data_IF_381821046215
#
_entry.id   IF_381821046215
#
_cell.length_a   1.000
_cell.length_b   1.000
_cell.length_c   1.000
_cell.angle_alpha   90.00
_cell.angle_beta   90.00
_cell.angle_gamma   90.00
#
_symmetry.space_group_name_H-M   'P 1'
#
loop_
_entity.id
_entity.type
_entity.pdbx_description
1 polymer ?
#
# COMPACT_ATOMS: atom_id res chain seq x y z
N UNK A 1 20.06 -15.36 -2.77
CA UNK A 1 21.51 -15.86 -2.04
C UNK A 1 20.96 -16.46 -0.66
N UNK A 2 21.75 -17.52 -0.47
CA UNK A 2 21.49 -18.49 0.67
C UNK A 2 22.12 -17.78 1.82
N UNK A 3 22.36 -16.90 3.29
CA UNK A 3 22.63 -16.88 4.05
C UNK A 3 22.74 -17.76 5.05
N UNK A 4 23.56 -17.85 6.29
CA UNK A 4 23.27 -19.12 7.48
C UNK A 4 23.94 -18.11 8.27
N UNK A 5 22.72 -17.35 9.39
CA UNK A 5 23.21 -17.24 10.39
C UNK A 5 23.44 -17.63 11.15
N UNK A 6 24.96 -17.88 11.63
CA UNK A 6 25.63 -18.34 12.69
C UNK A 6 25.14 -17.85 14.23
N UNK A 7 24.59 -18.45 15.11
CA UNK A 7 24.79 -18.02 16.27
C UNK A 7 25.82 -18.58 17.49
N UNK A 8 26.23 -18.55 18.32
CA UNK A 8 27.29 -18.75 19.32
C UNK A 8 26.39 -19.67 20.15
N UNK A 9 27.04 -21.00 19.74
CA UNK A 9 27.43 -22.65 20.88
C UNK A 9 26.09 -22.64 20.70
N UNK A 10 24.95 -23.85 20.86
CA UNK A 10 24.16 -24.29 21.06
C UNK A 10 22.44 -23.72 20.59
N UNK A 11 22.56 -22.65 19.57
CA UNK A 11 21.36 -22.76 18.43
C UNK A 11 21.34 -22.76 17.24
N UNK A 12 20.86 -23.62 16.52
CA UNK A 12 20.77 -24.09 15.64
C UNK A 12 21.15 -23.04 14.30
N UNK A 13 22.23 -23.28 13.44
CA UNK A 13 22.18 -22.01 12.40
C UNK A 13 20.85 -22.04 11.95
N UNK A 14 20.53 -20.92 11.24
CA UNK A 14 19.23 -20.72 10.08
C UNK A 14 20.03 -20.33 8.72
N UNK A 15 19.19 -20.81 7.91
CA UNK A 15 19.87 -20.90 6.15
C UNK A 15 18.44 -19.86 6.05
N UNK A 16 18.85 -18.75 5.83
CA UNK A 16 17.90 -17.71 5.17
C UNK A 16 18.30 -17.50 3.47
N UNK A 17 17.00 -18.06 2.72
CA UNK A 17 17.12 -17.59 1.19
C UNK A 17 16.69 -15.98 1.13
N UNK A 18 17.34 -15.09 1.06
CA UNK A 18 17.07 -13.84 0.11
C UNK A 18 16.49 -13.61 -0.57
N UNK A 19 16.34 -14.10 -1.96
CA UNK A 19 15.39 -14.21 -3.06
C UNK A 19 14.06 -14.89 -2.81
N UNK A 20 14.16 -15.79 -1.65
CA UNK A 20 12.23 -15.90 -1.23
C UNK A 20 11.76 -14.91 -0.48
N UNK A 21 12.76 -14.11 0.58
CA UNK A 21 12.06 -13.43 0.95
C UNK A 21 12.34 -11.94 0.43
N UNK A 22 12.64 -11.72 -0.68
CA UNK A 22 12.71 -10.45 -1.73
C UNK A 22 11.14 -10.87 -2.25
N UNK A 23 10.49 -11.59 -3.01
CA UNK A 23 9.76 -12.36 -3.21
C UNK A 23 8.50 -12.11 -2.20
N UNK A 24 8.68 -12.66 -1.08
CA UNK A 24 6.92 -12.14 -0.18
C UNK A 24 7.80 -10.88 0.12
N UNK A 25 8.31 -9.88 0.26
CA UNK A 25 8.01 -9.22 0.43
C UNK A 25 7.42 -7.98 -0.55
N UNK A 26 7.81 -8.32 -1.24
CA UNK A 26 7.30 -7.69 -2.64
C UNK A 26 5.70 -8.42 -2.94
N UNK A 27 5.40 -9.27 -2.38
CA UNK A 27 4.36 -9.69 -2.26
C UNK A 27 3.18 -8.97 -0.83
N UNK A 28 4.12 -8.10 -0.30
CA UNK A 28 3.43 -7.29 0.48
C UNK A 28 3.10 -8.06 1.87
N UNK A 29 3.96 -9.57 1.90
CA UNK A 29 4.15 -9.89 3.38
C UNK A 29 4.72 -9.00 4.26
N UNK A 30 4.22 -9.00 5.76
CA UNK A 30 4.58 -8.54 6.72
C UNK A 30 5.67 -9.70 7.40
N UNK A 31 6.61 -9.06 7.99
CA UNK A 31 7.76 -9.63 8.90
C UNK A 31 6.92 -10.55 9.88
N UNK A 32 6.23 -10.53 10.65
CA UNK A 32 5.66 -11.86 11.15
C UNK A 32 5.09 -13.18 10.41
N UNK A 33 4.68 -12.69 9.09
CA UNK A 33 4.23 -14.10 8.12
C UNK A 33 5.47 -14.67 7.19
N UNK A 34 6.56 -14.01 7.40
CA UNK A 34 7.85 -14.20 6.95
C UNK A 34 8.38 -14.95 7.85
N UNK A 35 8.32 -14.61 9.41
CA UNK A 35 9.05 -15.32 10.32
C UNK A 35 8.57 -16.58 10.42
N UNK A 36 6.91 -16.84 10.38
CA UNK A 36 6.64 -17.67 10.35
C UNK A 36 6.95 -19.21 9.43
N UNK A 37 6.78 -18.30 8.29
CA UNK A 37 7.60 -19.32 7.45
C UNK A 37 9.24 -19.88 7.09
N UNK A 38 9.55 -19.26 7.65
CA UNK A 38 11.08 -19.84 7.48
C UNK A 38 11.43 -20.07 9.00
N UNK A 39 9.93 -20.49 10.09
CA UNK A 39 10.27 -20.70 11.65
C UNK A 39 11.51 -20.24 12.14
N UNK A 40 11.01 -18.97 12.16
CA UNK A 40 12.51 -17.82 12.93
C UNK A 40 11.69 -16.89 13.61
N UNK A 41 12.25 -16.37 14.67
CA UNK A 41 11.82 -15.44 15.72
C UNK A 41 11.96 -13.67 14.50
N UNK A 42 10.83 -13.19 15.07
CA UNK A 42 11.15 -11.64 14.13
C UNK A 42 12.13 -11.18 15.10
N UNK A 43 12.70 -10.94 15.86
CA UNK A 43 13.89 -10.45 16.38
C UNK A 43 15.38 -10.73 15.68
N UNK A 44 14.98 -12.58 15.20
CA UNK A 44 15.90 -12.73 14.94
C UNK A 44 16.44 -12.01 12.91
N UNK A 45 15.35 -11.95 12.78
CA UNK A 45 15.21 -11.23 11.53
C UNK A 45 15.82 -9.54 11.48
N UNK A 46 15.15 -9.24 12.56
CA UNK A 46 15.16 -7.86 12.55
C UNK A 46 16.81 -7.17 12.76
N UNK A 47 17.52 -8.41 13.33
CA UNK A 47 19.39 -7.72 13.86
C UNK A 47 19.84 -8.07 12.63
N UNK A 48 19.27 -8.70 11.61
CA UNK A 48 19.84 -8.93 10.02
C UNK A 48 20.15 -7.65 9.04
N UNK A 49 21.15 -6.74 9.09
CA UNK A 49 20.91 -6.13 7.92
C UNK A 49 20.46 -6.62 6.51
N UNK A 50 21.11 -7.45 5.67
CA UNK A 50 20.49 -8.01 5.07
C UNK A 50 19.44 -8.11 4.19
N UNK A 51 18.65 -8.91 5.54
CA UNK A 51 17.25 -8.88 5.54
C UNK A 51 16.58 -7.29 5.45
N UNK A 52 17.02 -6.58 6.45
CA UNK A 52 16.35 -5.36 6.43
C UNK A 52 16.48 -4.79 5.16
N UNK A 53 17.20 -4.73 4.52
CA UNK A 53 18.03 -4.20 3.10
C UNK A 53 17.01 -4.98 2.44
N UNK A 54 17.45 -6.00 1.73
CA UNK A 54 16.36 -6.81 0.88
C UNK A 54 14.54 -7.04 0.85
N UNK A 55 14.03 -6.91 2.42
CA UNK A 55 12.91 -7.00 2.77
C UNK A 55 12.18 -5.13 2.44
N UNK A 56 13.03 -4.40 2.95
CA UNK A 56 12.68 -2.85 1.65
C UNK A 56 12.40 -2.60 0.46
N UNK A 57 13.64 -3.22 -0.29
CA UNK A 57 13.60 -3.11 -1.77
C UNK A 57 12.56 -3.59 -2.22
N UNK A 58 12.17 -5.67 -1.49
CA UNK A 58 10.89 -6.19 -1.78
C UNK A 58 9.62 -5.14 -1.32
N UNK A 59 9.80 -4.27 -0.81
CA UNK A 59 8.37 -3.64 -0.18
C UNK A 59 7.89 -2.68 -1.58
N UNK A 60 9.34 -1.41 -1.64
CA UNK A 60 9.04 -1.02 -2.68
C UNK A 60 8.83 -1.11 -4.25
N UNK A 61 9.57 -2.31 -4.38
CA UNK A 61 8.98 -3.09 -5.82
C UNK A 61 7.57 -3.28 -5.24
N UNK A 62 7.19 -3.60 -4.52
CA UNK A 62 5.68 -4.25 -4.65
C UNK A 62 4.49 -3.08 -4.28
N UNK A 63 5.29 -1.62 -3.85
CA UNK A 63 4.18 -0.68 -3.90
C UNK A 63 4.45 -0.31 -4.89
N UNK A 64 5.29 -0.64 -6.20
CA UNK A 64 5.62 -0.08 -7.27
C UNK A 64 5.01 -0.90 -8.15
N UNK A 65 4.22 -2.08 -8.13
CA UNK A 65 3.89 -2.75 -8.30
C UNK A 65 2.61 -2.70 -8.43
N UNK A 66 1.66 -2.43 -7.03
CA UNK A 66 0.54 -2.43 -6.89
C UNK A 66 0.24 -0.86 -7.33
N UNK A 67 1.12 0.34 -7.49
CA UNK A 67 0.88 1.77 -8.21
C UNK A 67 0.06 1.36 -9.87
N UNK A 68 0.72 0.37 -10.43
CA UNK A 68 0.84 0.33 -11.90
C UNK A 68 -0.68 -0.91 -11.84
N UNK A 69 -0.64 -1.44 -11.18
CA UNK A 69 -2.08 -1.90 -11.14
C UNK A 69 -3.08 -1.24 -11.26
N UNK A 70 -3.08 -0.13 -9.82
CA UNK A 70 -4.16 1.04 -9.82
C UNK A 70 -3.85 1.99 -11.16
N UNK A 71 -2.98 2.38 -11.54
CA UNK A 71 -2.93 2.81 -12.79
C UNK A 71 -3.78 2.27 -13.79
N UNK A 72 -3.44 1.12 -14.09
CA UNK A 72 -4.46 0.46 -15.18
C UNK A 72 -5.71 0.51 -15.11
N UNK A 73 -6.42 0.34 -13.62
CA UNK A 73 -7.60 0.18 -13.11
C UNK A 73 -8.12 1.40 -13.82
N UNK A 74 -7.51 2.66 -13.30
CA UNK A 74 -7.86 4.09 -13.59
C UNK A 74 -7.80 4.40 -15.26
N UNK A 75 -6.88 3.70 -15.60
CA UNK A 75 -7.28 4.02 -17.41
C UNK A 75 -8.17 3.03 -17.78
N UNK A 76 -8.87 2.16 -17.43
CA UNK A 76 -9.92 1.11 -17.99
C UNK A 76 -8.81 0.74 -18.90
N UNK A 77 -10.01 -0.22 -19.74
CA UNK A 77 -9.53 -1.31 -21.21
C UNK A 77 -11.15 -1.44 -21.72
N UNK A 78 -10.56 -1.17 -23.05
CA UNK A 78 -11.67 -1.26 -24.07
C UNK A 78 -11.82 -2.69 -24.23
N UNK A 79 -13.18 -2.93 -24.96
CA UNK A 79 -13.07 -4.23 -24.86
C UNK A 79 -12.61 -4.74 -26.01
N UNK A 80 -11.86 -6.02 -26.46
CA UNK A 80 -11.96 -6.33 -27.70
C UNK A 80 -12.72 -7.44 -28.39
N UNK A 81 -12.95 -6.88 -29.57
CA UNK A 81 -14.22 -7.58 -30.52
C UNK A 81 -13.62 -8.77 -31.13
N UNK A 82 -14.24 -9.64 -31.57
CA UNK A 82 -14.37 -10.84 -32.09
C UNK A 82 -13.84 -10.68 -33.50
N UNK A 83 -13.10 -10.82 -34.61
CA UNK A 83 -13.13 -10.22 -35.76
C UNK A 83 -12.35 -11.89 -36.97
N UNK A 84 -13.17 -11.86 -38.26
CA UNK A 84 -13.50 -12.53 -38.69
C UNK A 84 -11.77 -13.36 -39.16
N UNK A 85 -11.58 -13.79 -40.26
CA UNK A 85 -10.06 -14.63 -40.58
C UNK A 85 -9.78 -13.27 -41.68
N UNK A 86 -10.88 -12.37 -42.31
CA UNK A 86 -10.17 -11.27 -43.15
C UNK A 86 -10.13 -10.02 -42.19
N UNK A 87 -10.67 -9.49 -40.93
CA UNK A 87 -10.24 -9.28 -40.23
C UNK A 87 -10.98 -7.92 -39.84
N UNK A 88 -12.65 -8.06 -40.54
CA UNK A 88 -13.60 -7.27 -40.01
C UNK A 88 -14.30 -7.70 -38.79
N UNK A 89 -14.99 -7.21 -38.23
CA UNK A 89 -15.56 -7.34 -36.67
C UNK A 89 -16.65 -8.10 -36.71
N UNK A 90 -16.92 -9.38 -36.50
CA UNK A 90 -18.11 -10.29 -36.10
C UNK A 90 -19.03 -9.31 -35.16
N UNK A 91 -20.35 -9.45 -35.80
CA UNK A 91 -21.58 -8.70 -35.39
C UNK A 91 -22.77 -10.10 -35.02
N UNK A 92 -23.31 -10.23 -33.66
CA UNK A 92 -24.29 -10.78 -33.59
C UNK A 92 -25.84 -11.09 -34.07
N UNK A 93 -26.30 -11.45 -34.23
CA UNK A 93 -27.60 -11.97 -35.08
C UNK A 93 -28.72 -10.51 -34.79
N UNK A 94 -28.70 -9.50 -34.05
CA UNK A 94 -28.49 -8.32 -33.41
C UNK A 94 -28.37 -7.46 -33.39
N UNK A 95 -27.33 -7.28 -34.58
CA UNK A 95 -26.19 -6.16 -34.90
C UNK A 95 -25.54 -5.58 -33.71
N UNK A 96 -24.83 -6.24 -33.12
CA UNK A 96 -24.02 -6.03 -31.62
C UNK A 96 -23.14 -6.58 -32.48
N UNK A 97 -21.21 -6.04 -31.58
CA UNK A 97 -20.30 -6.56 -31.99
C UNK A 97 -20.22 -7.85 -30.94
N UNK A 98 -19.38 -8.95 -31.32
CA UNK A 98 -19.14 -10.16 -30.52
C UNK A 98 -17.80 -9.89 -30.23
N UNK A 99 -18.16 -9.66 -28.40
CA UNK A 99 -16.81 -9.37 -27.52
C UNK A 99 -16.31 -10.17 -26.54
N UNK A 100 -14.75 -10.99 -27.46
CA UNK A 100 -13.62 -11.88 -27.39
C UNK A 100 -13.34 -11.40 -25.86
N UNK A 101 -12.97 -10.23 -25.91
CA UNK A 101 -12.49 -10.01 -23.86
C UNK A 101 -13.48 -8.63 -23.56
N UNK A 102 -13.92 -9.05 -22.23
CA UNK A 102 -14.40 -7.71 -21.74
C UNK A 102 -13.67 -6.46 -21.39
N UNK A 103 -14.14 -5.45 -21.94
CA UNK A 103 -13.26 -4.51 -21.23
C UNK A 103 -14.20 -3.65 -20.13
N UNK A 104 -13.30 -2.88 -19.50
CA UNK A 104 -13.82 -2.22 -18.46
C UNK A 104 -13.27 -0.38 -18.01
N UNK A 105 -14.97 0.03 -18.03
CA UNK A 105 -14.45 1.18 -17.48
C UNK A 105 -13.40 1.67 -16.30
N UNK A 106 -12.99 3.07 -16.67
CA UNK A 106 -12.31 3.66 -15.46
C UNK A 106 -12.49 3.62 -14.74
N UNK A 107 -11.62 3.10 -13.24
CA UNK A 107 -12.64 2.81 -11.66
C UNK A 107 -12.18 4.47 -11.29
N UNK A 108 -13.50 4.72 -10.78
CA UNK A 108 -13.21 6.29 -10.34
C UNK A 108 -12.28 6.27 -8.83
N UNK A 109 -12.60 5.13 -8.13
CA UNK A 109 -12.18 4.78 -6.75
C UNK A 109 -10.92 4.92 -6.95
N UNK A 110 -9.82 3.98 -8.19
CA UNK A 110 -8.88 4.12 -8.09
C UNK A 110 -8.22 5.65 -8.86
N UNK A 111 -9.35 6.51 -9.23
CA UNK A 111 -8.64 7.78 -9.90
C UNK A 111 -8.67 8.48 -8.38
N UNK A 112 -9.72 8.52 -7.59
CA UNK A 112 -9.67 9.41 -6.44
C UNK A 112 -7.92 9.04 -5.25
N UNK A 113 -8.49 7.74 -5.33
CA UNK A 113 -7.33 6.94 -4.72
C UNK A 113 -5.54 7.17 -5.21
N UNK A 114 -5.69 7.47 -6.36
CA UNK A 114 -4.39 8.18 -7.31
C UNK A 114 -4.18 9.57 -6.97
N UNK A 115 -5.59 10.06 -7.51
CA UNK A 115 -5.25 11.61 -7.22
C UNK A 115 -5.20 12.00 -5.83
N UNK A 116 -5.50 11.50 -4.21
CA UNK A 116 -5.50 12.32 -3.15
C UNK A 116 -3.73 11.78 -2.89
N UNK A 117 -2.95 10.30 -2.83
CA UNK A 117 -2.22 9.96 -2.30
C UNK A 117 -0.81 10.69 -3.19
N UNK A 118 -0.88 10.37 -4.47
CA UNK A 118 -0.03 10.94 -5.45
C UNK A 118 -0.06 12.52 -6.03
N UNK A 119 -1.13 12.49 -6.33
CA UNK A 119 -1.30 13.94 -6.67
C UNK A 119 -1.57 15.27 -5.98
N UNK A 120 -1.32 15.05 -5.01
CA UNK A 120 -1.63 15.80 -3.62
C UNK A 120 -2.70 16.75 -3.42
N UNK A 121 -3.97 16.13 -4.33
CA UNK A 121 -5.29 16.65 -4.55
C UNK A 121 -6.12 16.44 -2.94
N UNK A 122 -6.46 17.70 -2.25
CA UNK A 122 -7.04 17.68 -1.17
C UNK A 122 -8.48 17.93 -1.61
N UNK A 123 -9.05 17.49 -0.39
CA UNK A 123 -10.46 18.03 -0.51
C UNK A 123 -10.74 19.42 0.51
N UNK A 124 -11.82 20.36 -0.78
CA UNK A 124 -11.69 21.36 -0.80
C UNK A 124 -12.85 21.37 0.43
N UNK A 125 -13.02 21.79 1.49
CA UNK A 125 -14.16 22.23 2.32
C UNK A 125 -14.65 23.57 2.27
N UNK A 126 -15.50 23.58 1.49
CA UNK A 126 -16.10 24.94 1.59
C UNK A 126 -16.98 25.17 3.11
N UNK A 127 -16.09 25.60 3.79
CA UNK A 127 -17.26 26.25 5.03
C UNK A 127 -17.76 27.33 4.96
N UNK A 128 -19.01 27.13 4.84
CA UNK A 128 -19.97 28.13 4.19
C UNK A 128 -19.51 29.44 5.95
N UNK A 129 -19.31 30.46 5.54
CA UNK A 129 -18.61 30.87 6.89
C UNK A 129 -19.87 32.24 7.42
N UNK A 130 -20.44 31.82 6.20
CA UNK A 130 -21.78 32.51 6.84
C UNK A 130 -22.99 31.67 7.75
N UNK A 131 -22.94 30.43 8.42
CA UNK A 131 -23.22 29.61 8.81
C UNK A 131 -22.57 30.04 10.16
N UNK A 132 -22.75 30.77 11.49
CA UNK A 132 -21.82 31.24 12.37
C UNK A 132 -22.02 30.12 13.28
N UNK A 133 -22.01 29.19 13.05
CA UNK A 133 -21.69 27.88 14.21
C UNK A 133 -20.81 27.96 14.98
N UNK A 134 -20.91 28.45 16.69
CA UNK A 134 -19.95 28.88 17.71
C UNK A 134 -19.16 27.69 18.08
N UNK A 135 -18.11 27.43 16.96
CA UNK A 135 -16.76 26.59 17.74
C UNK A 135 -16.82 27.08 19.20
N UNK A 136 -17.13 26.50 20.00
CA UNK A 136 -16.69 26.38 21.54
C UNK A 136 -15.40 25.90 21.61
N UNK A 137 -14.38 26.44 21.36
CA UNK A 137 -12.97 25.88 22.40
C UNK A 137 -12.85 26.40 23.58
N UNK A 138 -12.82 24.80 24.30
CA UNK A 138 -13.20 24.46 25.48
C UNK A 138 -11.34 24.05 25.67
N UNK A 139 -10.60 25.73 26.21
CA UNK A 139 -9.57 25.73 27.01
C UNK A 139 -9.20 25.30 28.62
N UNK A 140 -9.26 23.92 28.44
CA UNK A 140 -9.30 22.95 29.43
C UNK A 140 -7.97 24.36 30.53
N UNK A 141 -8.26 24.73 31.49
CA UNK A 141 -7.35 25.55 32.62
C UNK A 141 -5.77 25.44 32.25
N UNK A 142 -5.02 26.19 31.98
CA UNK A 142 -3.86 25.95 31.63
C UNK A 142 -3.10 27.08 32.95
N UNK A 143 -3.46 27.95 33.87
CA UNK A 143 -3.73 28.19 35.04
C UNK A 143 -3.59 28.10 36.35
N UNK A 144 -3.91 26.39 36.07
CA UNK A 144 -3.70 25.30 37.10
C UNK A 144 -2.20 25.49 38.23
N UNK A 145 -0.84 25.67 37.06
CA UNK A 145 0.56 25.25 37.52
C UNK A 145 1.27 26.68 37.98
N UNK A 146 0.86 27.78 38.55
CA UNK A 146 1.28 28.89 38.58
C UNK A 146 1.17 29.19 40.31
N UNK A 147 0.27 28.56 40.73
CA UNK A 147 -0.12 29.00 42.61
C UNK A 147 0.92 28.27 43.17
N UNK A 148 1.99 27.36 43.28
CA UNK A 148 3.04 26.54 44.30
C UNK A 148 4.21 27.06 44.29
N UNK A 149 4.56 28.56 43.60
CA UNK A 149 5.96 28.77 44.08
C UNK A 149 5.95 30.29 44.20
N UNK A 150 5.24 30.73 45.58
CA UNK A 150 5.36 32.21 46.27
C UNK A 150 4.65 32.08 47.78
N UNK A 151 4.90 31.73 48.68
CA UNK A 151 4.86 32.25 50.08
C UNK A 151 5.44 31.36 50.90
N UNK A 152 6.22 32.02 52.34
CA UNK A 152 6.71 32.42 52.63
C UNK A 152 8.23 33.00 53.29
N UNK A 153 8.53 34.12 53.48
CA UNK A 153 9.50 34.52 54.55
C UNK A 153 10.71 34.02 54.58
#
# INVERSE_FOLDING_TARGET
MVKIINKPIGRPNIELDYNRIFQMAKDQCTVAEIAAELECSEVTLAHDNDFRHTFKKGQEAGKTHLRRLQLRLAEGKDPVYERDDKGDIIFDGKGKPVIKESGFAPQASACIFLGKNQLGQMDTQNMNLHVEAPVTVLHKDYEKGKKEGKKDE
#
